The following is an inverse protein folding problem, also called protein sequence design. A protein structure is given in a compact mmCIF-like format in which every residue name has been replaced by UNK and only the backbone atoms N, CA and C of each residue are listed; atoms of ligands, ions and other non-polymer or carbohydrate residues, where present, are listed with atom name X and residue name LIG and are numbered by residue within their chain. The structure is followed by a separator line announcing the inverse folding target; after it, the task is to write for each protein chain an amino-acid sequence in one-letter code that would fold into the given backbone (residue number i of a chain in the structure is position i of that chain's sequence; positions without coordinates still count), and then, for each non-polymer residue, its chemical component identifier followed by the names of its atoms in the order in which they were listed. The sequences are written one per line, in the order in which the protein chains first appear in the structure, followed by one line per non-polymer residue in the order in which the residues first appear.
data_IF_981983845272
#
_entry.id   IF_981983845272
#
_cell.length_a   1.000
_cell.length_b   1.000
_cell.length_c   1.000
_cell.angle_alpha   90.00
_cell.angle_beta   90.00
_cell.angle_gamma   90.00
#
_symmetry.space_group_name_H-M   'P 1'
#
loop_
_entity.id
_entity.type
_entity.pdbx_description
1 polymer ?
#
# COMPACT_ATOMS: atom_id res chain seq x y z
N UNK A 1 3.12 54.38 -11.27
CA UNK A 1 3.97 53.79 -10.55
C UNK A 1 3.15 53.38 -9.38
N UNK A 2 2.87 52.10 -9.00
CA UNK A 2 2.50 50.97 -7.92
C UNK A 2 2.87 49.81 -8.13
N UNK A 3 4.34 49.43 -7.38
CA UNK A 3 4.48 47.93 -7.46
C UNK A 3 3.64 47.66 -6.19
N UNK A 4 2.73 46.30 -6.76
CA UNK A 4 2.29 45.44 -6.29
C UNK A 4 2.71 44.07 -5.91
N UNK A 5 3.58 44.38 -4.66
CA UNK A 5 4.50 43.09 -4.12
C UNK A 5 3.15 42.08 -4.01
N UNK A 6 3.11 40.71 -4.50
CA UNK A 6 2.28 39.77 -4.38
C UNK A 6 3.38 38.76 -3.10
N UNK A 7 3.29 39.03 -1.95
CA UNK A 7 3.56 37.35 -1.09
C UNK A 7 3.12 36.88 -1.43
N UNK A 8 4.06 35.72 -1.89
CA UNK A 8 3.65 34.39 -2.08
C UNK A 8 3.63 33.65 -0.46
N UNK A 9 2.39 33.55 0.12
CA UNK A 9 2.35 32.76 1.48
C UNK A 9 3.17 31.37 1.08
N UNK A 10 4.07 30.81 1.29
CA UNK A 10 4.42 29.57 1.05
C UNK A 10 3.86 28.89 2.94
N UNK A 11 3.06 28.04 2.15
CA UNK A 11 2.45 27.43 3.27
C UNK A 11 2.99 25.91 3.19
N UNK A 12 3.41 26.50 4.71
CA UNK A 12 3.83 24.99 4.94
C UNK A 12 3.35 24.37 5.83
N UNK A 13 2.63 22.82 4.70
CA UNK A 13 1.48 22.08 5.50
C UNK A 13 2.29 21.89 6.87
N UNK A 14 1.77 22.40 8.27
CA UNK A 14 2.04 22.05 9.15
C UNK A 14 1.24 20.25 9.27
N UNK A 15 2.00 19.06 9.10
CA UNK A 15 1.05 18.43 9.93
C UNK A 15 1.16 18.15 11.62
N UNK A 16 -0.20 17.83 11.43
CA UNK A 16 -1.01 18.73 12.76
C UNK A 16 -0.53 17.45 13.57
N UNK A 17 0.24 17.92 14.46
CA UNK A 17 0.56 17.12 16.00
C UNK A 17 -0.85 16.99 16.21
N UNK A 18 -1.69 15.83 16.50
CA UNK A 18 -2.31 15.45 17.10
C UNK A 18 -2.00 14.72 18.08
N UNK A 19 -2.37 15.38 19.58
CA UNK A 19 -1.77 14.87 20.48
C UNK A 19 -2.00 13.36 20.84
N UNK A 20 -0.69 12.46 21.33
CA UNK A 20 -0.66 11.13 21.13
C UNK A 20 -0.36 10.80 19.74
N UNK A 21 0.22 11.32 18.75
CA UNK A 21 1.01 10.80 17.48
C UNK A 21 2.36 11.04 17.57
N UNK A 22 3.42 11.77 18.16
CA UNK A 22 4.10 12.70 18.23
C UNK A 22 5.31 10.92 18.56
N UNK A 23 6.22 10.88 18.18
CA UNK A 23 7.19 10.18 17.81
C UNK A 23 8.08 10.09 18.82
N UNK A 24 8.15 8.65 19.38
CA UNK A 24 9.01 8.66 20.68
C UNK A 24 10.20 9.34 20.70
N UNK A 25 11.08 10.04 21.54
CA UNK A 25 12.49 10.90 21.26
C UNK A 25 13.40 9.79 20.89
N UNK A 26 13.27 8.23 21.71
CA UNK A 26 13.59 6.98 21.03
C UNK A 26 14.16 6.68 20.07
N UNK A 27 13.15 7.09 19.24
CA UNK A 27 13.43 6.91 17.63
C UNK A 27 13.23 8.11 16.60
N UNK A 28 13.71 8.90 17.55
CA UNK A 28 14.15 11.04 16.51
C UNK A 28 15.21 10.38 15.97
N UNK A 29 16.20 9.82 16.20
CA UNK A 29 17.44 9.67 14.97
C UNK A 29 17.19 8.51 14.25
N UNK A 30 15.95 7.53 14.19
CA UNK A 30 16.37 6.42 13.11
C UNK A 30 14.89 6.96 12.55
N UNK A 31 14.13 8.26 12.49
CA UNK A 31 13.15 8.57 11.60
C UNK A 31 13.67 10.18 10.71
N UNK A 32 13.85 9.85 9.54
CA UNK A 32 13.67 11.31 8.81
C UNK A 32 12.89 11.42 7.61
N UNK A 33 12.50 12.41 7.88
CA UNK A 33 11.02 12.87 7.19
C UNK A 33 9.38 12.32 7.07
N UNK A 34 9.41 11.40 8.47
CA UNK A 34 8.25 10.50 8.48
C UNK A 34 8.83 9.11 8.09
N UNK A 35 9.89 8.99 7.66
CA UNK A 35 10.13 7.54 7.25
C UNK A 35 11.30 6.93 8.08
N UNK A 36 10.92 5.86 8.64
CA UNK A 36 12.16 4.98 9.35
C UNK A 36 13.47 4.73 8.47
N UNK A 37 14.56 5.07 9.05
CA UNK A 37 15.96 4.31 8.25
C UNK A 37 15.98 2.95 8.79
N UNK A 38 15.90 2.16 7.85
CA UNK A 38 15.89 0.78 7.95
C UNK A 38 17.45 -0.05 7.74
N UNK A 39 18.39 0.70 7.77
CA UNK A 39 19.85 0.35 7.61
C UNK A 39 20.50 0.47 9.79
N UNK A 40 19.64 1.21 9.88
CA UNK A 40 19.98 0.91 11.53
C UNK A 40 18.67 1.01 12.49
N UNK A 41 19.03 -0.37 13.34
CA UNK A 41 18.04 -1.00 14.13
C UNK A 41 18.24 -0.93 15.97
N UNK A 42 18.79 0.22 16.09
CA UNK A 42 19.94 0.16 17.53
C UNK A 42 18.75 0.53 18.22
N UNK A 43 17.63 1.52 18.19
CA UNK A 43 15.89 1.34 18.48
C UNK A 43 15.69 0.33 18.92
N UNK A 44 16.12 -0.54 18.64
CA UNK A 44 15.22 -2.58 19.33
C UNK A 44 16.31 -3.20 20.41
N UNK A 45 17.54 -2.65 20.14
CA UNK A 45 18.06 -3.31 21.27
C UNK A 45 17.77 -3.60 22.83
N UNK A 46 16.46 -2.87 23.24
CA UNK A 46 16.06 -2.84 24.68
C UNK A 46 15.18 -4.22 24.60
N UNK A 47 15.05 -5.12 23.16
CA UNK A 47 14.30 -5.83 23.19
C UNK A 47 14.90 -7.12 24.15
N UNK A 48 16.10 -7.12 24.16
CA UNK A 48 16.94 -8.43 24.13
C UNK A 48 17.59 -8.31 25.60
N UNK A 49 17.84 -9.44 26.36
CA UNK A 49 18.23 -9.75 27.38
C UNK A 49 19.42 -9.01 27.69
N UNK A 50 20.16 -8.75 26.95
CA UNK A 50 21.86 -8.21 27.08
C UNK A 50 21.47 -6.65 26.81
N UNK A 51 20.68 -5.69 27.15
CA UNK A 51 20.49 -4.56 26.94
C UNK A 51 20.46 -3.73 28.46
N UNK A 52 20.82 -2.50 28.41
CA UNK A 52 21.29 -2.04 29.75
C UNK A 52 19.65 -1.06 29.45
N UNK A 53 19.77 -0.26 31.12
CA UNK A 53 18.52 -0.17 31.37
C UNK A 53 17.72 1.01 30.45
N UNK A 54 18.38 1.50 30.21
CA UNK A 54 18.03 3.14 29.35
C UNK A 54 17.78 2.27 28.03
N UNK A 55 18.20 1.26 27.36
CA UNK A 55 17.61 0.53 25.94
C UNK A 55 16.62 -0.08 25.85
N UNK A 56 16.33 -0.63 27.56
CA UNK A 56 15.19 -1.46 27.75
C UNK A 56 13.77 -0.30 27.96
N UNK A 57 14.10 0.68 28.46
CA UNK A 57 13.12 1.97 28.38
C UNK A 57 12.55 2.44 27.21
N UNK A 58 13.66 2.95 26.46
CA UNK A 58 13.40 3.31 25.15
C UNK A 58 12.50 2.62 24.22
N UNK A 59 12.95 0.63 24.15
CA UNK A 59 12.12 -0.06 23.79
C UNK A 59 10.76 -0.09 24.10
N UNK A 60 10.36 0.23 25.27
CA UNK A 60 8.94 0.31 26.21
C UNK A 60 8.60 1.17 25.58
N UNK A 61 8.98 2.53 25.37
CA UNK A 61 8.46 3.87 24.99
C UNK A 61 8.15 3.20 23.14
N UNK A 62 9.01 2.95 22.46
CA UNK A 62 8.37 2.59 21.45
C UNK A 62 7.47 1.37 20.96
N UNK A 63 7.50 0.85 21.57
CA UNK A 63 6.88 -0.53 21.82
C UNK A 63 5.07 0.47 22.04
N UNK A 64 4.83 0.62 23.00
CA UNK A 64 3.81 1.45 23.36
C UNK A 64 3.27 2.05 22.74
N UNK A 65 3.84 3.48 21.94
CA UNK A 65 3.48 4.02 20.55
C UNK A 65 3.30 2.94 19.61
N UNK A 66 3.66 2.13 18.87
CA UNK A 66 3.76 1.33 17.84
C UNK A 66 2.18 0.57 18.78
N UNK A 67 1.97 0.22 19.18
CA UNK A 67 0.50 -0.18 19.87
C UNK A 67 -0.55 0.78 19.35
N UNK A 68 -0.32 2.44 19.44
CA UNK A 68 -1.37 3.15 19.35
C UNK A 68 -1.06 4.09 17.84
N UNK A 69 0.17 4.33 17.51
CA UNK A 69 0.66 4.88 16.26
C UNK A 69 -0.60 5.53 15.20
N UNK A 70 -1.03 4.53 15.09
CA UNK A 70 -2.50 4.39 14.05
C UNK A 70 -3.42 5.06 14.44
N UNK A 71 -4.11 4.40 15.67
CA UNK A 71 -5.36 5.18 16.13
C UNK A 71 -6.08 6.89 15.65
N UNK A 72 -4.76 7.48 15.56
CA UNK A 72 -5.06 9.00 15.67
C UNK A 72 -5.29 9.30 13.78
N UNK A 73 -4.89 8.22 13.11
CA UNK A 73 -5.13 8.46 11.56
C UNK A 73 -6.28 7.30 11.29
N UNK A 74 -6.73 6.48 11.86
CA UNK A 74 -7.55 6.05 11.82
C UNK A 74 -8.84 6.48 11.78
N UNK A 75 -9.06 7.30 13.28
CA UNK A 75 -10.00 8.32 13.66
C UNK A 75 -10.05 9.27 12.51
N UNK A 76 -8.96 10.02 12.48
CA UNK A 76 -9.22 11.19 10.53
C UNK A 76 -9.82 10.66 9.77
N UNK A 77 -9.45 9.50 9.53
CA UNK A 77 -10.20 8.52 8.39
C UNK A 77 -11.27 8.52 8.43
N UNK A 78 -12.06 8.43 9.67
CA UNK A 78 -13.42 7.93 9.99
C UNK A 78 -14.35 9.53 9.43
N UNK A 79 -13.61 10.26 10.09
CA UNK A 79 -14.05 11.68 10.08
C UNK A 79 -14.11 12.24 8.74
N UNK A 80 -13.12 12.20 7.86
CA UNK A 80 -13.08 12.55 6.92
C UNK A 80 -13.53 11.65 5.48
N UNK A 81 -14.06 10.67 5.93
CA UNK A 81 -15.43 9.65 5.59
C UNK A 81 -16.89 9.84 5.86
N UNK A 82 -17.20 10.46 7.17
CA UNK A 82 -18.15 10.93 7.29
C UNK A 82 -18.31 12.35 6.43
N UNK A 83 -17.56 12.94 6.56
CA UNK A 83 -17.59 14.25 5.79
C UNK A 83 -17.71 13.82 3.50
N UNK A 84 -18.07 12.88 3.85
CA UNK A 84 -18.23 12.18 2.52
C UNK A 84 -19.62 11.31 2.28
N UNK A 85 -20.13 11.74 3.68
CA UNK A 85 -21.54 11.27 4.18
C UNK A 85 -21.55 9.68 4.09
N UNK A 86 -20.20 9.18 4.54
CA UNK A 86 -20.15 7.96 4.81
C UNK A 86 -19.79 7.50 5.84
N UNK A 87 -20.93 6.61 6.80
CA UNK A 87 -20.83 6.19 8.24
C UNK A 87 -19.73 4.66 7.97
N UNK A 88 -18.87 4.62 8.63
CA UNK A 88 -18.11 3.41 8.60
C UNK A 88 -17.48 3.42 9.71
N UNK A 89 -16.93 2.27 10.61
CA UNK A 89 -16.13 1.91 11.24
C UNK A 89 -14.71 1.27 10.92
N UNK A 90 -14.69 1.26 9.60
CA UNK A 90 -13.06 0.64 8.83
C UNK A 90 -13.00 -0.82 9.68
N UNK A 91 -13.21 -1.93 8.56
CA UNK A 91 -12.85 -3.00 9.45
C UNK A 91 -11.71 -3.68 9.23
N UNK A 92 -10.76 -2.80 8.43
CA UNK A 92 -9.65 -3.16 7.63
C UNK A 92 -8.83 -1.85 7.96
N UNK A 93 -7.92 -2.06 9.14
CA UNK A 93 -6.89 -0.91 9.83
C UNK A 93 -5.80 -0.91 9.50
N UNK A 94 -5.14 -1.79 9.23
CA UNK A 94 -3.80 -2.92 9.62
C UNK A 94 -2.89 -1.36 8.50
N UNK A 95 -3.44 -1.29 7.54
CA UNK A 95 -2.52 -0.04 6.57
C UNK A 95 -2.31 1.16 7.05
N UNK A 96 -3.14 1.53 8.12
CA UNK A 96 -3.17 3.03 8.23
C UNK A 96 -2.38 3.14 9.65
N UNK A 97 -2.07 4.49 9.73
CA UNK A 97 -0.90 4.89 10.20
C UNK A 97 0.41 5.57 9.57
N UNK A 98 1.37 6.35 10.07
CA UNK A 98 2.58 6.88 9.68
C UNK A 98 3.26 6.27 8.78
N UNK A 99 4.02 6.61 7.97
CA UNK A 99 5.04 5.10 7.20
C UNK A 99 6.25 5.00 8.47
N UNK A 100 6.72 5.51 9.09
CA UNK A 100 7.09 5.13 10.50
C UNK A 100 6.69 4.28 11.24
N UNK A 101 5.57 4.52 11.54
CA UNK A 101 4.26 3.68 12.32
C UNK A 101 4.30 1.81 11.38
N UNK A 102 4.04 1.90 10.52
CA UNK A 102 3.85 0.75 9.98
C UNK A 102 5.40 -0.11 10.07
N UNK A 103 6.01 0.68 9.53
CA UNK A 103 7.62 -0.06 9.63
C UNK A 103 7.73 -0.24 10.93
N UNK A 104 7.88 0.75 11.99
CA UNK A 104 8.09 -0.13 13.23
C UNK A 104 7.28 -1.20 13.80
N UNK A 105 6.13 -1.72 13.51
CA UNK A 105 5.46 -2.48 13.92
C UNK A 105 6.14 -3.71 12.88
N UNK A 106 6.42 -3.60 11.92
CA UNK A 106 6.64 -4.77 11.48
C UNK A 106 8.07 -5.48 11.94
N UNK A 107 8.79 -4.68 12.19
CA UNK A 107 10.16 -5.14 12.50
C UNK A 107 10.54 -4.82 14.00
N UNK A 108 9.51 -4.72 15.09
CA UNK A 108 9.41 -4.96 16.09
C UNK A 108 8.67 -6.38 16.13
N UNK A 109 7.59 -7.05 15.84
CA UNK A 109 7.66 -8.34 15.69
C UNK A 109 8.56 -9.14 15.43
N UNK A 110 9.35 -8.87 14.40
CA UNK A 110 11.23 -9.63 14.01
C UNK A 110 12.03 -9.34 15.76
N UNK A 111 12.03 -8.81 15.95
CA UNK A 111 12.82 -8.46 17.33
C UNK A 111 11.62 -9.59 18.25
N UNK A 112 10.91 -9.33 18.71
CA UNK A 112 10.07 -10.27 19.43
C UNK A 112 10.18 -11.77 19.33
N UNK A 113 10.47 -12.29 17.38
CA UNK A 113 10.72 -14.04 17.52
C UNK A 113 11.91 -13.96 17.09
N UNK A 114 13.28 -13.23 17.32
CA UNK A 114 14.35 -13.14 17.48
C UNK A 114 14.69 -13.84 18.79
N UNK A 115 16.33 -14.82 18.77
CA UNK A 115 16.41 -15.74 20.04
C UNK A 115 17.38 -14.52 21.01
N UNK A 116 18.01 -13.39 20.32
CA UNK A 116 18.65 -12.44 20.59
C UNK A 116 19.15 -11.38 19.77
N UNK A 117 20.13 -10.65 20.27
CA UNK A 117 20.05 -9.30 19.03
C UNK A 117 21.39 -9.89 18.05
N UNK A 118 22.17 -10.96 18.38
CA UNK A 118 22.78 -11.11 16.88
C UNK A 118 22.52 -12.15 15.93
N UNK A 119 21.17 -13.15 16.87
CA UNK A 119 20.28 -13.71 15.68
C UNK A 119 19.44 -12.71 15.03
N UNK A 120 18.57 -11.47 15.60
CA UNK A 120 18.55 -10.66 14.71
C UNK A 120 19.12 -9.96 13.42
N UNK A 121 20.05 -9.71 13.69
CA UNK A 121 20.97 -8.76 13.19
C UNK A 121 22.11 -9.22 12.17
N UNK A 122 22.42 -10.85 12.21
CA UNK A 122 22.84 -11.32 11.72
C UNK A 122 21.76 -11.97 10.48
N UNK A 123 20.20 -12.77 11.04
CA UNK A 123 18.90 -12.32 9.87
C UNK A 123 18.86 -11.06 8.84
N UNK A 124 18.25 -9.96 9.42
CA UNK A 124 18.58 -8.71 8.94
C UNK A 124 19.75 -8.15 8.04
N UNK A 125 20.74 -8.98 8.41
CA UNK A 125 21.82 -8.07 8.01
C UNK A 125 22.21 -9.01 6.00
N UNK A 126 21.75 -10.27 5.93
CA UNK A 126 21.46 -11.18 5.03
C UNK A 126 20.18 -10.82 4.33
N UNK A 127 18.96 -10.52 4.82
CA UNK A 127 17.56 -10.22 4.54
C UNK A 127 17.91 -8.73 3.75
N UNK A 128 18.78 -7.82 4.00
CA UNK A 128 19.07 -6.43 3.48
C UNK A 128 20.04 -6.57 2.21
N UNK A 129 20.92 -7.52 2.13
CA UNK A 129 21.81 -7.66 1.25
C UNK A 129 20.86 -8.22 -0.07
N UNK A 130 19.86 -8.76 0.13
CA UNK A 130 18.94 -9.47 -1.26
C UNK A 130 17.81 -8.21 -1.69
N UNK A 131 17.85 -7.44 -0.15
CA UNK A 131 16.75 -6.24 -0.45
C UNK A 131 17.36 -5.11 -1.25
N UNK A 132 18.34 -4.54 -1.20
CA UNK A 132 19.27 -4.03 -1.86
C UNK A 132 19.18 -4.42 -3.27
N UNK A 133 19.38 -5.76 -3.51
CA UNK A 133 19.30 -5.66 -4.89
C UNK A 133 17.95 -5.16 -5.66
N UNK A 134 16.79 -5.53 -4.67
CA UNK A 134 15.55 -5.05 -5.25
C UNK A 134 15.52 -3.48 -5.48
N UNK A 135 15.90 -2.61 -4.27
CA UNK A 135 15.39 -1.78 -4.32
C UNK A 135 16.61 -0.88 -5.92
N UNK A 136 17.74 -1.41 -5.70
CA UNK A 136 18.63 -1.07 -7.24
C UNK A 136 18.26 -1.46 -8.29
N UNK A 137 17.37 -2.21 -8.84
CA UNK A 137 16.41 -3.29 -9.62
C UNK A 137 15.57 -2.29 -10.30
N UNK A 138 14.64 -2.13 -8.86
CA UNK A 138 13.58 -1.17 -9.10
C UNK A 138 13.66 0.75 -9.49
N UNK A 139 14.98 1.20 -8.84
CA UNK A 139 15.57 2.56 -9.18
C UNK A 139 16.10 2.31 -10.37
N UNK A 140 16.82 1.38 -11.08
CA UNK A 140 17.28 1.15 -12.70
C UNK A 140 16.31 1.06 -13.80
N UNK A 141 15.38 0.43 -12.94
CA UNK A 141 14.52 0.34 -14.56
C UNK A 141 13.49 1.12 -14.13
N UNK A 142 12.84 2.11 -13.08
CA UNK A 142 12.03 3.02 -13.01
C UNK A 142 12.94 4.19 -13.37
N UNK A 143 14.72 4.68 -13.60
CA UNK A 143 14.89 5.97 -13.70
C UNK A 143 15.20 5.59 -15.35
N UNK A 144 15.43 4.39 -16.16
CA UNK A 144 15.63 4.05 -17.49
C UNK A 144 14.44 3.51 -18.04
N UNK A 145 13.17 3.98 -17.31
CA UNK A 145 12.03 3.30 -18.65
C UNK A 145 12.39 4.74 -19.53
N UNK A 146 12.04 3.81 -21.34
CA UNK A 146 12.14 4.68 -21.84
C UNK A 146 10.76 5.67 -22.31
N UNK A 147 11.89 6.38 -22.40
CA UNK A 147 10.46 7.94 -22.52
C UNK A 147 10.05 7.88 -24.52
N UNK A 148 9.00 6.91 -24.65
CA UNK A 148 8.22 7.51 -25.50
C UNK A 148 7.34 8.42 -26.19
N UNK A 149 7.86 9.22 -26.98
CA UNK A 149 7.09 10.28 -27.47
C UNK A 149 5.97 10.01 -28.28
N UNK A 150 5.59 8.88 -28.65
CA UNK A 150 4.82 8.36 -28.86
C UNK A 150 3.78 8.09 -27.87
N UNK A 151 4.19 7.76 -26.77
CA UNK A 151 3.28 8.05 -24.95
C UNK A 151 2.29 9.53 -25.15
N UNK A 152 2.68 10.52 -26.09
CA UNK A 152 2.32 11.29 -25.91
C UNK A 152 2.08 12.61 -25.27
N UNK A 153 2.69 12.89 -23.90
CA UNK A 153 2.25 13.50 -22.31
C UNK A 153 3.03 12.66 -21.14
N UNK A 154 3.53 13.49 -21.04
CA UNK A 154 4.69 13.44 -19.47
C UNK A 154 3.48 12.81 -18.68
N UNK A 155 2.38 12.98 -18.56
CA UNK A 155 1.34 12.47 -16.96
C UNK A 155 1.36 11.20 -17.93
N UNK A 156 1.58 10.59 -18.96
CA UNK A 156 1.05 9.39 -19.11
C UNK A 156 2.06 7.58 -18.83
N UNK A 157 3.68 8.84 -19.30
CA UNK A 157 4.62 8.46 -19.19
C UNK A 157 5.32 8.36 -17.50
N UNK A 158 4.69 9.47 -16.85
CA UNK A 158 4.82 9.51 -15.12
C UNK A 158 3.98 8.68 -14.29
N UNK A 159 2.52 8.40 -14.94
CA UNK A 159 2.15 7.14 -14.80
C UNK A 159 2.32 6.06 -14.42
N UNK A 160 2.73 5.40 -15.74
CA UNK A 160 3.80 4.35 -16.18
C UNK A 160 5.09 3.86 -15.29
N UNK A 161 5.81 5.11 -15.20
CA UNK A 161 7.20 5.01 -14.33
C UNK A 161 6.80 4.71 -12.69
N UNK A 162 5.87 5.29 -12.76
CA UNK A 162 5.38 5.13 -10.83
C UNK A 162 5.49 3.61 -10.05
N UNK A 163 4.58 3.11 -11.36
CA UNK A 163 4.30 1.60 -11.20
C UNK A 163 5.52 0.48 -11.33
N UNK A 164 6.60 0.73 -11.74
CA UNK A 164 7.87 0.08 -11.30
C UNK A 164 8.07 0.15 -10.17
N UNK A 165 8.48 0.80 -9.67
CA UNK A 165 8.89 0.95 -8.28
C UNK A 165 8.17 0.05 -7.51
N UNK A 166 7.26 0.29 -6.94
CA UNK A 166 5.85 -1.01 -6.52
C UNK A 166 5.91 -2.01 -6.79
N UNK A 167 6.42 -1.98 -7.98
CA UNK A 167 5.57 -3.71 -8.67
C UNK A 167 6.92 -4.72 -8.38
N UNK A 168 8.24 -4.00 -8.59
CA UNK A 168 9.21 -4.47 -8.60
C UNK A 168 8.93 -5.13 -6.68
N UNK A 169 8.95 -3.99 -5.62
CA UNK A 169 8.86 -4.83 -4.53
C UNK A 169 7.71 -5.52 -4.11
N UNK A 170 6.85 -5.57 -5.00
CA UNK A 170 5.54 -6.34 -4.94
C UNK A 170 5.81 -7.74 -5.48
N UNK A 171 6.83 -8.01 -6.75
CA UNK A 171 7.41 -8.90 -6.80
C UNK A 171 8.10 -9.78 -5.92
N UNK A 172 9.06 -9.19 -5.63
CA UNK A 172 10.05 -9.68 -4.80
C UNK A 172 9.01 -10.33 -3.32
N UNK A 173 7.97 -9.42 -3.12
CA UNK A 173 6.99 -10.68 -2.10
C UNK A 173 6.44 -11.85 -2.35
N UNK A 174 6.16 -11.83 -3.48
CA UNK A 174 5.84 -13.60 -4.30
C UNK A 174 6.96 -14.15 -4.86
N UNK A 175 8.13 -13.92 -4.18
CA UNK A 175 8.90 -14.93 -4.42
C UNK A 175 8.95 -16.40 -4.01
N UNK A 176 8.62 -16.39 -3.31
CA UNK A 176 8.46 -18.15 -2.75
C UNK A 176 7.49 -18.85 -3.37
N UNK A 177 6.72 -18.15 -4.32
CA UNK A 177 5.79 -18.17 -5.28
C UNK A 177 5.97 -18.69 -6.62
N UNK A 178 7.31 -18.76 -7.17
CA UNK A 178 7.74 -18.60 -8.22
C UNK A 178 8.37 -20.24 -7.80
N UNK A 179 8.26 -20.84 -8.80
CA UNK A 179 9.22 -22.29 -8.51
C UNK A 179 10.45 -22.35 -8.93
N UNK A 180 10.97 -21.28 -9.49
CA UNK A 180 12.54 -21.32 -10.53
C UNK A 180 13.23 -20.58 -9.57
N UNK A 181 12.60 -19.61 -8.59
CA UNK A 181 13.41 -19.14 -8.09
C UNK A 181 14.20 -19.47 -6.44
N UNK A 182 15.14 -18.96 -7.04
CA UNK A 182 16.45 -19.89 -6.08
C UNK A 182 15.85 -19.84 -4.08
N UNK A 183 15.99 -21.13 -3.43
CA UNK A 183 15.63 -21.06 -2.42
C UNK A 183 16.24 -20.32 -1.63
N UNK A 184 15.42 -19.50 -0.39
CA UNK A 184 15.83 -18.48 0.41
C UNK A 184 15.66 -19.37 1.56
N UNK A 185 17.31 -19.29 2.24
CA UNK A 185 17.20 -19.72 4.18
C UNK A 185 15.80 -18.76 4.79
N UNK A 186 14.45 -20.10 5.32
CA UNK A 186 13.55 -19.69 5.51
C UNK A 186 13.61 -18.60 6.79
N UNK A 187 14.81 -18.26 7.17
CA UNK A 187 14.82 -17.77 8.62
C UNK A 187 15.00 -16.07 8.14
N UNK A 188 15.74 -15.83 6.88
CA UNK A 188 15.90 -14.50 6.42
C UNK A 188 14.26 -14.21 6.00
N UNK A 189 13.53 -15.02 5.31
CA UNK A 189 11.98 -14.75 4.82
C UNK A 189 11.47 -13.63 5.46
N UNK A 190 11.13 -13.45 6.65
CA UNK A 190 10.36 -12.67 7.20
C UNK A 190 11.08 -10.94 7.48
N UNK A 191 12.07 -11.31 7.86
CA UNK A 191 12.79 -9.69 7.44
C UNK A 191 13.45 -9.57 5.74
N UNK A 192 13.34 -10.49 4.82
CA UNK A 192 13.11 -9.29 3.45
C UNK A 192 12.09 -9.10 3.00
N UNK A 193 10.64 -9.96 3.88
CA UNK A 193 9.32 -9.32 3.14
C UNK A 193 8.95 -8.02 4.39
N UNK A 194 9.90 -8.24 5.35
CA UNK A 194 9.70 -6.48 6.35
C UNK A 194 10.29 -5.47 5.53
N UNK A 195 11.69 -5.68 5.03
CA UNK A 195 12.25 -4.06 4.12
C UNK A 195 11.55 -4.54 2.32
N UNK A 196 10.81 -5.10 2.02
CA UNK A 196 9.96 -5.02 0.79
C UNK A 196 8.38 -4.59 1.16
N UNK A 197 7.72 -4.84 2.13
CA UNK A 197 6.60 -4.29 2.57
C UNK A 197 6.87 -2.71 3.10
N UNK A 198 7.96 -2.56 3.56
CA UNK A 198 8.00 -1.05 3.58
C UNK A 198 8.53 -0.49 2.74
N UNK A 199 9.11 -1.06 1.61
CA UNK A 199 9.49 -0.25 0.06
C UNK A 199 8.16 0.01 -0.58
N UNK A 200 7.78 -0.75 -0.95
CA UNK A 200 6.60 -0.66 -1.29
C UNK A 200 5.34 0.37 -0.65
N UNK A 201 5.00 0.09 0.56
CA UNK A 201 4.64 0.76 1.65
C UNK A 201 4.55 2.60 1.31
N UNK A 202 6.24 2.89 1.38
CA UNK A 202 6.71 4.38 0.87
C UNK A 202 5.98 4.84 -0.54
N UNK A 203 6.30 3.82 -1.53
CA UNK A 203 6.07 4.19 -2.53
C UNK A 203 4.50 4.32 -2.99
N UNK A 204 3.79 3.47 -2.18
CA UNK A 204 2.29 3.29 -2.81
C UNK A 204 2.00 4.87 -1.89
N UNK A 205 2.41 5.27 -0.69
CA UNK A 205 2.23 6.94 0.01
C UNK A 205 2.56 7.88 -0.94
N UNK A 206 3.93 8.05 -1.30
CA UNK A 206 3.89 8.44 -2.67
C UNK A 206 3.44 8.65 -4.10
N UNK A 207 2.59 8.05 -4.62
CA UNK A 207 2.09 7.49 -5.55
C UNK A 207 0.17 7.84 -5.31
N UNK A 208 0.37 7.82 -4.39
CA UNK A 208 -0.95 8.21 -3.71
C UNK A 208 -1.52 10.04 -3.57
N UNK A 209 -0.19 10.67 -2.96
CA UNK A 209 0.17 11.82 -3.16
C UNK A 209 0.37 12.78 -4.61
N UNK A 210 1.16 11.57 -5.05
CA UNK A 210 1.15 12.30 -6.69
C UNK A 210 -0.50 12.18 -7.36
N UNK A 211 -1.23 10.97 -7.21
CA UNK A 211 -2.73 11.20 -7.91
C UNK A 211 -3.49 11.60 -6.84
N UNK A 212 -3.68 12.11 -5.65
CA UNK A 212 -4.59 13.10 -5.18
C UNK A 212 -4.07 14.28 -5.82
N UNK A 213 -2.76 14.92 -6.09
CA UNK A 213 -2.42 16.27 -7.02
C UNK A 213 -3.02 16.32 -8.27
N UNK A 214 -2.91 15.26 -9.10
CA UNK A 214 -3.33 14.94 -10.17
C UNK A 214 -4.51 15.21 -10.44
N UNK A 215 -5.09 14.80 -9.20
CA UNK A 215 -6.89 14.52 -10.17
C UNK A 215 -7.55 15.88 -9.44
N UNK A 216 -6.90 16.43 -8.55
CA UNK A 216 -7.21 17.78 -8.21
C UNK A 216 -6.90 18.68 -9.16
N UNK A 217 -5.88 18.70 -10.04
CA UNK A 217 -5.43 20.04 -11.14
C UNK A 217 -6.26 19.58 -12.59
N UNK A 218 -5.98 18.46 -12.64
CA UNK A 218 -6.37 17.58 -14.12
C UNK A 218 -7.49 16.82 -13.95
N UNK A 219 -8.65 16.29 -13.24
CA UNK A 219 -9.25 15.23 -13.17
C UNK A 219 -8.61 14.30 -13.33
N UNK A 220 -8.92 12.90 -13.78
CA UNK A 220 -9.01 11.43 -13.31
C UNK A 220 -7.95 11.41 -14.48
N UNK A 221 -7.15 10.78 -14.70
CA UNK A 221 -6.48 10.20 -15.76
C UNK A 221 -7.67 9.30 -16.35
N UNK A 222 -8.22 9.94 -17.72
CA UNK A 222 -8.73 8.87 -18.49
C UNK A 222 -8.35 8.55 -19.87
N UNK A 223 -9.02 7.49 -20.08
CA UNK A 223 -8.34 6.73 -21.17
C UNK A 223 -8.16 8.02 -22.74
N UNK A 224 -9.11 8.64 -23.07
CA UNK A 224 -9.12 9.83 -24.06
C UNK A 224 -7.88 10.75 -23.78
N UNK A 225 -7.36 10.59 -22.44
CA UNK A 225 -6.38 11.91 -21.72
C UNK A 225 -5.34 11.25 -21.66
N UNK A 226 -5.05 10.04 -21.55
CA UNK A 226 -3.70 9.68 -20.75
C UNK A 226 -3.16 8.41 -21.88
N UNK A 227 -4.09 7.59 -22.79
CA UNK A 227 -4.43 6.38 -23.37
C UNK A 227 -4.42 5.48 -22.18
N UNK A 228 -5.11 4.16 -22.87
CA UNK A 228 -5.29 3.39 -21.97
C UNK A 228 -4.72 2.72 -21.18
N UNK A 229 -3.42 2.33 -21.33
CA UNK A 229 -2.20 1.62 -20.65
C UNK A 229 -2.04 2.53 -19.04
N UNK A 230 -1.46 4.28 -19.41
CA UNK A 230 -1.61 4.63 -18.48
C UNK A 230 -2.44 5.11 -17.39
N UNK A 231 -4.09 5.43 -18.33
CA UNK A 231 -5.42 5.19 -17.26
C UNK A 231 -5.38 3.56 -16.49
N UNK A 232 -5.28 2.61 -17.12
CA UNK A 232 -4.67 1.76 -16.46
C UNK A 232 -3.87 1.43 -15.04
N UNK A 233 -2.46 2.53 -15.48
CA UNK A 233 -1.72 2.68 -14.45
C UNK A 233 -2.25 3.64 -13.01
N UNK A 234 -2.77 4.50 -13.67
CA UNK A 234 -3.58 5.25 -12.76
C UNK A 234 -4.85 4.09 -11.36
N UNK A 235 -5.37 3.62 -12.41
CA UNK A 235 -6.30 2.78 -10.95
C UNK A 235 -5.45 1.77 -10.43
N UNK A 236 -4.12 1.00 -11.37
CA UNK A 236 -3.44 0.59 -9.90
C UNK A 236 -2.67 0.85 -8.91
N UNK A 237 -2.70 2.47 -9.22
CA UNK A 237 -1.98 3.17 -7.90
C UNK A 237 -3.06 3.43 -6.94
N UNK A 238 -4.12 3.62 -7.45
CA UNK A 238 -5.44 4.22 -6.15
C UNK A 238 -6.25 2.80 -5.78
N UNK A 239 -5.48 1.64 -6.77
CA UNK A 239 -5.71 -0.03 -6.45
C UNK A 239 -5.24 0.08 -4.73
N UNK A 240 -3.85 0.07 -4.93
CA UNK A 240 -2.84 0.16 -3.66
C UNK A 240 -2.98 1.46 -2.71
N UNK A 241 -3.35 2.46 -2.96
CA UNK A 241 -3.89 3.40 -1.77
C UNK A 241 -4.66 2.81 -0.60
N UNK A 242 -4.02 1.77 -0.21
CA UNK A 242 -5.08 0.94 1.19
C UNK A 242 -4.59 2.05 2.23
N UNK A 243 -4.10 2.64 2.83
CA UNK A 243 -3.86 3.67 3.70
C UNK A 243 -4.68 4.69 3.90
N UNK A 244 -5.91 4.96 2.40
CA UNK A 244 -6.42 6.04 2.34
C UNK A 244 -7.43 6.05 1.58
N UNK A 245 -8.36 4.70 2.27
CA UNK A 245 -10.06 4.67 2.18
C UNK A 245 -10.61 5.91 1.19
N UNK A 246 -10.83 7.36 1.90
CA UNK A 246 -11.19 8.31 1.38
C UNK A 246 -10.84 8.87 0.12
N UNK A 247 -9.62 8.66 -0.13
CA UNK A 247 -9.33 8.96 -1.89
C UNK A 247 -9.61 7.67 -2.94
N UNK A 248 -9.34 6.66 -2.02
CA UNK A 248 -9.69 5.02 -3.30
C UNK A 248 -11.32 5.52 -3.32
N UNK A 249 -12.49 5.74 -2.51
CA UNK A 249 -13.89 6.07 -2.28
C UNK A 249 -14.33 7.54 -3.43
N UNK A 250 -13.42 8.90 -2.81
CA UNK A 250 -13.29 9.67 -4.24
C UNK A 250 -12.71 9.34 -5.48
N UNK A 251 -11.93 8.75 -5.71
CA UNK A 251 -11.58 7.95 -6.82
C UNK A 251 -12.80 7.08 -7.39
N UNK A 252 -13.16 6.19 -6.90
CA UNK A 252 -14.41 5.36 -7.06
C UNK A 252 -15.28 6.52 -7.64
N UNK A 253 -15.88 7.36 -7.02
CA UNK A 253 -16.85 7.87 -7.16
C UNK A 253 -16.55 8.72 -9.17
N UNK A 254 -15.77 9.24 -8.60
CA UNK A 254 -15.19 9.78 -10.41
C UNK A 254 -14.98 9.05 -11.55
N UNK A 255 -14.36 7.58 -10.84
CA UNK A 255 -14.68 6.54 -12.27
C UNK A 255 -15.82 6.07 -12.58
N UNK A 256 -16.95 5.93 -12.31
CA UNK A 256 -17.93 5.50 -11.92
C UNK A 256 -18.52 6.09 -13.33
N UNK A 257 -19.01 7.32 -13.59
CA UNK A 257 -19.52 8.18 -14.56
C UNK A 257 -18.06 7.93 -16.24
N UNK A 258 -17.42 7.63 -16.04
CA UNK A 258 -16.31 7.36 -17.19
C UNK A 258 -15.91 6.03 -17.24
N UNK A 259 -16.37 5.35 -16.07
CA UNK A 259 -16.90 3.54 -16.81
C UNK A 259 -18.07 3.28 -17.81
N UNK A 260 -19.19 4.33 -17.41
CA UNK A 260 -20.03 3.74 -18.18
C UNK A 260 -20.05 4.83 -19.37
N UNK A 261 -19.30 5.57 -19.90
CA UNK A 261 -18.85 6.35 -21.07
C UNK A 261 -17.43 5.35 -22.04
N UNK A 262 -17.06 4.38 -21.19
CA UNK A 262 -15.56 3.79 -21.83
C UNK A 262 -14.62 4.52 -21.75
N UNK A 263 -14.82 5.99 -20.95
CA UNK A 263 -13.28 6.70 -20.77
C UNK A 263 -12.56 6.15 -19.58
N UNK A 264 -12.76 4.96 -18.69
CA UNK A 264 -12.20 4.29 -17.86
C UNK A 264 -12.24 2.66 -18.35
N UNK A 265 -11.84 1.93 -17.85
CA UNK A 265 -11.92 0.32 -17.69
C UNK A 265 -13.35 -0.10 -16.75
N UNK A 266 -14.05 -0.33 -17.46
CA UNK A 266 -15.18 -1.33 -16.56
C UNK A 266 -14.52 -1.98 -15.65
N UNK A 267 -13.84 -3.23 -15.83
CA UNK A 267 -13.41 -4.02 -15.11
C UNK A 267 -12.36 -3.12 -13.70
N UNK A 268 -11.80 -2.49 -14.25
CA UNK A 268 -10.76 -1.58 -13.17
C UNK A 268 -11.74 -1.00 -12.08
N UNK A 269 -13.02 -0.73 -12.50
CA UNK A 269 -14.12 0.36 -11.55
C UNK A 269 -14.37 -1.15 -10.39
N UNK A 270 -14.98 -1.83 -11.69
CA UNK A 270 -15.49 -3.31 -10.40
C UNK A 270 -14.69 -3.69 -9.54
N UNK A 271 -13.19 -3.67 -9.95
CA UNK A 271 -11.75 -3.87 -8.71
C UNK A 271 -11.75 -3.39 -8.02
N UNK A 272 -12.04 -2.36 -8.33
CA UNK A 272 -11.74 -0.88 -6.90
C UNK A 272 -13.18 -0.32 -5.92
N UNK A 273 -14.10 -0.60 -6.46
CA UNK A 273 -15.50 -0.81 -6.38
C UNK A 273 -15.65 -1.82 -4.83
N UNK A 274 -15.15 -3.15 -5.41
CA UNK A 274 -15.12 -4.20 -4.33
C UNK A 274 -14.39 -3.71 -3.21
N UNK A 275 -13.00 -3.72 -3.56
CA UNK A 275 -12.22 -3.40 -2.59
C UNK A 275 -12.12 -2.00 -1.93
N UNK A 276 -13.03 -1.19 -2.51
CA UNK A 276 -13.73 0.25 -1.56
C UNK A 276 -15.15 -0.11 -0.30
N UNK A 277 -16.00 -1.50 -1.21
CA UNK A 277 -16.90 -1.27 -0.50
C UNK A 277 -16.75 -2.58 0.56
N UNK A 278 -15.73 -3.63 0.30
CA UNK A 278 -15.21 -4.37 1.86
C UNK A 278 -14.92 -3.57 2.93
N UNK A 279 -14.23 -2.54 2.66
CA UNK A 279 -13.67 -1.54 3.59
C UNK A 279 -14.69 -0.65 4.87
N UNK A 280 -15.77 -0.37 3.78
CA UNK A 280 -16.81 0.44 3.96
C UNK A 280 -18.25 0.10 4.67
N UNK A 281 -18.33 -0.80 4.24
CA UNK A 281 -19.26 -1.45 4.25
C UNK A 281 -19.07 -3.25 4.23
N UNK A 282 -18.09 -3.61 4.11
CA UNK A 282 -18.51 -5.17 4.12
C UNK A 282 -18.68 -6.06 3.61
N UNK A 283 -19.08 -5.90 2.21
CA UNK A 283 -19.48 -6.50 0.83
C UNK A 283 -18.94 -5.94 -0.36
N UNK A 284 -19.01 -6.69 -1.19
CA UNK A 284 -18.72 -6.28 -2.56
C UNK A 284 -19.60 -6.92 -3.44
N UNK A 285 -19.55 -6.35 -4.57
CA UNK A 285 -20.48 -6.21 -5.52
C UNK A 285 -20.65 -7.05 -6.56
N UNK A 286 -19.11 -7.82 -6.99
CA UNK A 286 -19.23 -8.17 -8.33
C UNK A 286 -17.63 -9.42 -8.16
N UNK A 287 -17.59 -9.58 -6.75
CA UNK A 287 -17.34 -10.76 -6.20
C UNK A 287 -15.05 -10.72 -6.59
N UNK A 288 -14.62 -9.91 -6.71
CA UNK A 288 -13.09 -9.80 -6.93
C UNK A 288 -12.55 -10.24 -6.26
N UNK A 289 -12.88 -10.09 -4.67
CA UNK A 289 -12.27 -10.20 -3.31
C UNK A 289 -12.34 -11.32 -2.85
N UNK A 290 -11.14 -12.08 -2.63
CA UNK A 290 -11.37 -13.70 -1.79
C UNK A 290 -11.22 -13.21 -0.31
N UNK A 291 -11.51 -14.50 0.74
CA UNK A 291 -11.42 -14.14 2.04
C UNK A 291 -10.52 -15.61 2.91
N UNK A 292 -9.99 -16.53 1.89
CA UNK A 292 -10.07 -17.97 2.77
C UNK A 292 -10.07 -18.46 1.84
N UNK A 293 -10.23 -20.35 2.15
CA UNK A 293 -10.18 -21.62 1.74
C UNK A 293 -11.54 -22.47 1.98
N UNK A 294 -12.44 -22.98 0.98
CA UNK A 294 -13.10 -24.08 1.72
C UNK A 294 -12.39 -25.25 0.94
N UNK A 295 -11.63 -26.31 1.44
CA UNK A 295 -11.14 -26.98 0.93
C UNK A 295 -10.02 -26.63 0.04
N UNK A 296 -9.60 -26.89 -1.21
CA UNK A 296 -8.45 -26.13 -2.24
C UNK A 296 -9.10 -25.15 -3.34
N UNK A 297 -10.78 -24.36 -3.06
CA UNK A 297 -11.36 -23.83 -3.31
C UNK A 297 -10.75 -22.02 -2.39
N UNK A 298 -11.02 -20.81 -3.08
CA UNK A 298 -10.82 -19.72 -2.78
C UNK A 298 -12.37 -19.09 -2.32
N UNK A 299 -12.65 -19.01 -1.15
CA UNK A 299 -13.84 -18.21 -0.71
C UNK A 299 -14.17 -16.85 -1.10
N UNK A 300 -15.27 -16.18 -1.83
CA UNK A 300 -15.58 -15.11 -1.80
C UNK A 300 -15.78 -14.24 -0.81
N UNK A 301 -15.45 -13.18 -0.39
CA UNK A 301 -15.67 -12.22 0.47
C UNK A 301 -17.12 -11.79 0.43
N UNK A 302 -17.97 -11.53 1.48
CA UNK A 302 -19.40 -11.34 1.50
C UNK A 302 -20.29 -10.41 0.14
N UNK A 303 -21.08 -11.17 -0.83
CA UNK A 303 -21.09 -10.27 -1.24
C UNK A 303 -22.83 -9.29 -1.44
N UNK A 304 -22.95 -8.60 -1.88
CA UNK A 304 -24.13 -7.35 -2.25
C UNK A 304 -25.43 -8.09 -2.31
N UNK A 305 -25.40 -9.11 -3.51
CA UNK A 305 -26.04 -9.59 -3.49
C UNK A 305 -25.69 -10.91 -4.91
N UNK A 306 -25.82 -12.38 -4.20
CA UNK A 306 -25.40 -13.37 -5.22
C UNK A 306 -26.32 -13.49 -6.34
N UNK A 307 -27.53 -13.35 -6.14
CA UNK A 307 -28.39 -13.40 -7.98
C UNK A 307 -28.22 -12.58 -9.04
N UNK A 308 -27.26 -11.91 -8.35
CA UNK A 308 -26.63 -10.83 -10.04
C UNK A 308 -25.81 -10.73 -9.74
N UNK A 309 -24.75 -11.30 -9.52
CA UNK A 309 -23.28 -11.55 -9.65
C UNK A 309 -22.84 -11.79 -11.17
N UNK A 310 -23.40 -13.10 -11.69
CA UNK A 310 -23.42 -13.56 -13.29
C UNK A 310 -23.80 -12.36 -13.84
N UNK A 311 -25.05 -11.26 -13.99
CA UNK A 311 -25.17 -10.17 -15.02
C UNK A 311 -24.08 -9.30 -14.38
N UNK A 312 -24.10 -8.72 -13.31
CA UNK A 312 -23.41 -7.77 -13.05
C UNK A 312 -21.74 -7.76 -13.63
N UNK A 313 -21.16 -9.05 -13.85
CA UNK A 313 -19.75 -8.96 -14.33
C UNK A 313 -20.03 -9.24 -15.27
N UNK A 314 -21.02 -9.80 -16.22
CA UNK A 314 -21.17 -9.45 -17.74
C UNK A 314 -21.07 -8.21 -17.97
N UNK A 315 -21.99 -7.26 -16.99
CA UNK A 315 -21.81 -5.92 -17.44
C UNK A 315 -21.03 -4.97 -17.32
N UNK A 316 -19.72 -5.79 -16.74
CA UNK A 316 -18.72 -5.20 -16.26
C UNK A 316 -17.11 -5.55 -16.75
N UNK A 317 -17.41 -6.32 -17.93
CA UNK A 317 -16.28 -7.02 -18.54
C UNK A 317 -15.75 -7.66 -17.73
N UNK A 318 -16.29 -8.32 -16.79
CA UNK A 318 -15.65 -9.79 -15.73
C UNK A 318 -15.92 -10.84 -16.42
N UNK A 319 -14.81 -11.71 -16.53
CA UNK A 319 -14.93 -13.36 -16.86
C UNK A 319 -15.72 -13.96 -15.50
N UNK A 320 -16.78 -14.96 -16.17
CA UNK A 320 -17.57 -15.87 -15.15
C UNK A 320 -16.90 -15.99 -13.86
N UNK A 321 -17.69 -16.45 -12.72
CA UNK A 321 -16.52 -16.62 -11.39
C UNK A 321 -15.93 -17.97 -11.66
N UNK A 322 -16.76 -18.68 -12.39
CA UNK A 322 -15.79 -20.14 -12.26
C UNK A 322 -14.59 -19.95 -13.20
N UNK A 323 -14.45 -18.90 -13.63
CA UNK A 323 -13.36 -19.02 -14.65
C UNK A 323 -12.22 -17.90 -13.84
N UNK A 324 -12.77 -16.98 -13.10
CA UNK A 324 -12.23 -16.55 -12.31
C UNK A 324 -11.02 -17.31 -10.90
N UNK A 325 -12.52 -17.94 -10.78
CA UNK A 325 -11.44 -18.91 -9.74
C UNK A 325 -10.12 -20.02 -10.04
N UNK A 326 -10.90 -20.12 -11.34
CA UNK A 326 -10.01 -21.10 -11.94
C UNK A 326 -8.19 -20.39 -11.76
N UNK A 327 -8.64 -19.30 -12.63
CA UNK A 327 -7.28 -18.16 -12.79
C UNK A 327 -6.72 -18.11 -11.74
N UNK A 328 -7.32 -17.60 -10.03
CA UNK A 328 -6.51 -17.26 -9.37
C UNK A 328 -6.04 -18.99 -8.65
N UNK A 329 -6.53 -19.81 -8.98
CA UNK A 329 -5.44 -21.10 -8.97
C UNK A 329 -4.12 -21.17 -9.75
N UNK A 330 -4.52 -20.93 -10.81
CA UNK A 330 -3.37 -21.09 -11.89
C UNK A 330 -2.26 -20.26 -11.45
N UNK A 331 -2.61 -19.20 -10.88
CA UNK A 331 -1.89 -17.85 -10.52
C UNK A 331 -0.96 -17.84 -9.00
N UNK A 332 -1.85 -18.56 -8.32
CA UNK A 332 -1.66 -18.66 -6.78
C UNK A 332 -1.25 -20.06 -6.28
N UNK A 333 -2.01 -20.82 -6.80
CA UNK A 333 -1.86 -22.53 -6.57
C UNK A 333 -3.62 -22.99 -5.99
N UNK A 334 -3.29 -23.69 -5.64
CA UNK A 334 -4.58 -23.96 -5.00
C UNK A 334 -4.22 -23.37 -3.46
N UNK A 335 -5.90 -22.81 -3.25
CA UNK A 335 -5.91 -22.25 -1.93
C UNK A 335 -5.85 -23.34 -0.78
N UNK A 336 -4.67 -22.59 0.45
CA UNK A 336 -4.32 -23.29 1.54
C UNK A 336 -4.63 -22.69 2.79
N UNK A 337 -5.37 -22.89 3.46
CA UNK A 337 -5.46 -22.26 4.82
C UNK A 337 -4.14 -22.75 6.25
N UNK A 338 -3.66 -20.90 6.09
CA UNK A 338 -2.66 -20.96 6.59
C UNK A 338 -2.73 -21.44 7.99
#
# INVERSE_FOLDING_TARGET
MLRHFLLLASGTLLLGNTPGNEIPAALAPYVVEGELKTDDFGWMRGAFEASTEKQKSDWKSVSDWAGTCSIADHKAMITELAAMDVQTELTEVGMMGSSACNSIRSFRLLAEQAKNWDDFAGHEAKAREIFLVYQHGARVAGENMPYEKAWGRDDSWELLRRTVFEQVYRRGMSWQADPKAPKLDPAIIPYLSAHLGNAFQKEDRQNTEFLKKHVAEKGWPTISAVGQQASGKAWLLVQHADHDPAFQLKALRLMEPLAAKGDVSKRNYAYLYDRVMLKLAGKQRFGTQFSGCDGDEYTLRPLENEKRLTELRLQYDLEPISEYRKSMKDSFGPCRSG
#
